data_IF_641599234445
#
_entry.id   IF_641599234445
#
_cell.length_a   1.000
_cell.length_b   1.000
_cell.length_c   1.000
_cell.angle_alpha   90.00
_cell.angle_beta   90.00
_cell.angle_gamma   90.00
#
_symmetry.space_group_name_H-M   'P 1'
#
loop_
_entity.id
_entity.type
_entity.pdbx_description
1 polymer ?
#
# COMPACT_ATOMS: atom_id res chain seq x y z
N UNK A 1 -21.67 -48.68 -76.93
CA UNK A 1 -22.49 -49.56 -76.47
C UNK A 1 -21.55 -50.77 -75.29
N UNK A 2 -21.72 -50.01 -74.24
CA UNK A 2 -23.40 -50.31 -73.65
C UNK A 2 -22.95 -49.40 -72.28
N UNK A 3 -24.02 -48.66 -71.73
CA UNK A 3 -24.75 -48.67 -70.16
C UNK A 3 -24.43 -49.31 -68.84
N UNK A 4 -24.05 -48.58 -67.79
CA UNK A 4 -24.81 -47.91 -66.67
C UNK A 4 -24.26 -48.96 -65.45
N UNK A 5 -24.84 -47.83 -64.30
CA UNK A 5 -25.15 -48.04 -62.86
C UNK A 5 -24.17 -47.50 -61.77
N UNK A 6 -24.65 -46.72 -61.46
CA UNK A 6 -23.80 -46.03 -60.23
C UNK A 6 -24.64 -47.06 -59.04
N UNK A 7 -23.33 -47.09 -57.79
CA UNK A 7 -23.21 -47.18 -56.56
C UNK A 7 -22.49 -46.28 -55.96
N UNK A 8 -23.06 -45.13 -55.16
CA UNK A 8 -23.34 -44.79 -54.04
C UNK A 8 -22.61 -45.41 -52.70
N UNK A 9 -21.44 -45.49 -52.21
CA UNK A 9 -21.30 -45.06 -51.00
C UNK A 9 -20.06 -44.46 -50.21
N UNK A 10 -19.88 -44.09 -49.49
CA UNK A 10 -18.42 -43.40 -48.64
C UNK A 10 -17.71 -42.58 -49.44
N UNK A 11 -17.50 -41.29 -48.76
CA UNK A 11 -16.69 -41.23 -47.95
C UNK A 11 -16.84 -39.69 -47.34
N UNK A 12 -17.52 -39.71 -45.55
CA UNK A 12 -17.54 -39.30 -44.89
C UNK A 12 -16.23 -38.38 -44.21
N UNK A 13 -15.43 -37.35 -45.11
CA UNK A 13 -14.09 -36.99 -44.74
C UNK A 13 -14.55 -35.56 -43.82
N UNK A 14 -14.23 -35.48 -42.67
CA UNK A 14 -14.26 -34.41 -41.68
C UNK A 14 -13.66 -33.39 -41.99
N UNK A 15 -14.26 -32.13 -41.90
CA UNK A 15 -13.54 -30.65 -41.37
C UNK A 15 -14.31 -29.73 -40.24
N UNK A 16 -13.61 -30.13 -39.34
CA UNK A 16 -14.91 -29.28 -38.15
C UNK A 16 -13.55 -28.35 -38.10
N UNK A 17 -13.98 -27.30 -38.67
CA UNK A 17 -12.60 -25.91 -38.40
C UNK A 17 -12.65 -25.19 -37.09
N UNK A 18 -11.88 -25.79 -36.26
CA UNK A 18 -11.72 -25.23 -35.02
C UNK A 18 -11.64 -23.79 -35.28
N UNK A 19 -12.11 -23.34 -34.76
CA UNK A 19 -11.89 -21.41 -34.26
C UNK A 19 -11.24 -22.07 -32.67
N UNK A 20 -9.85 -21.71 -32.69
CA UNK A 20 -9.45 -21.17 -31.54
C UNK A 20 -9.75 -19.91 -31.51
N UNK A 21 -10.55 -20.08 -30.52
CA UNK A 21 -10.78 -18.50 -29.77
C UNK A 21 -9.48 -18.73 -28.75
N UNK A 22 -8.72 -17.67 -28.98
CA UNK A 22 -7.97 -17.18 -28.14
C UNK A 22 -8.23 -16.56 -26.87
N UNK A 23 -9.05 -17.27 -26.08
CA UNK A 23 -8.98 -16.14 -24.78
C UNK A 23 -7.92 -16.05 -23.76
N UNK A 24 -7.75 -14.84 -23.90
CA UNK A 24 -6.95 -13.84 -23.26
C UNK A 24 -7.91 -13.78 -21.88
N UNK A 25 -7.19 -14.48 -20.73
CA UNK A 25 -7.62 -14.78 -19.90
C UNK A 25 -7.60 -13.08 -19.32
N UNK A 26 -8.25 -11.95 -19.58
CA UNK A 26 -7.73 -11.05 -18.60
C UNK A 26 -7.76 -11.19 -17.39
N UNK A 27 -6.64 -11.50 -16.91
CA UNK A 27 -5.83 -11.45 -15.19
C UNK A 27 -6.84 -11.11 -14.83
N UNK A 28 -7.02 -10.57 -13.37
CA UNK A 28 -8.06 -9.88 -12.75
C UNK A 28 -7.42 -8.24 -12.36
N UNK A 29 -7.56 -7.43 -12.87
CA UNK A 29 -7.20 -5.99 -12.33
C UNK A 29 -6.04 -6.62 -11.87
N UNK A 30 -4.72 -6.25 -11.78
CA UNK A 30 -4.01 -5.82 -10.75
C UNK A 30 -4.51 -5.00 -9.50
N UNK A 31 -4.34 -5.17 -8.41
CA UNK A 31 -5.38 -3.81 -7.97
C UNK A 31 -3.86 -3.08 -7.26
N UNK A 32 -4.06 -1.90 -7.96
CA UNK A 32 -3.19 -1.24 -7.89
C UNK A 32 -3.24 -0.87 -6.61
N UNK A 33 -2.49 -0.79 -5.06
CA UNK A 33 -2.27 -0.84 -4.06
C UNK A 33 -3.29 0.33 -3.64
N UNK A 34 -4.24 0.45 -2.81
CA UNK A 34 -5.49 1.60 -2.59
C UNK A 34 -4.69 2.60 -1.99
N UNK A 35 -4.62 3.38 -2.37
CA UNK A 35 -3.92 4.80 -2.17
C UNK A 35 -2.79 4.91 -1.67
N UNK A 36 -1.83 5.94 -2.65
CA UNK A 36 -0.65 6.79 -2.55
C UNK A 36 -0.75 7.83 -2.09
N UNK A 37 -0.56 8.23 -0.84
CA UNK A 37 -0.69 9.68 -0.67
C UNK A 37 -0.87 10.92 -1.45
N UNK A 38 -1.50 11.07 -2.12
CA UNK A 38 -2.16 12.62 -2.83
C UNK A 38 -1.14 13.87 -2.41
N UNK A 39 -0.77 14.83 -3.20
CA UNK A 39 0.05 15.68 -3.28
C UNK A 39 1.45 15.83 -3.28
N UNK A 40 1.80 16.89 -2.63
CA UNK A 40 3.43 16.67 -2.25
C UNK A 40 3.99 16.46 -0.93
N UNK A 41 5.28 15.89 -1.03
CA UNK A 41 5.83 15.13 0.48
C UNK A 41 6.19 16.52 1.19
N UNK A 42 5.73 16.52 2.39
CA UNK A 42 5.98 17.67 2.72
C UNK A 42 7.31 17.52 4.34
N UNK A 43 7.31 16.12 4.39
CA UNK A 43 8.62 15.65 5.47
C UNK A 43 8.09 13.70 5.70
N UNK A 44 8.68 13.78 6.58
CA UNK A 44 8.97 12.16 7.23
C UNK A 44 9.89 12.06 8.36
N UNK A 45 10.07 10.81 8.77
CA UNK A 45 10.78 10.35 9.57
C UNK A 45 10.97 9.23 9.98
N UNK A 46 12.78 8.75 10.22
CA UNK A 46 12.95 6.89 10.30
C UNK A 46 12.15 6.19 11.33
N UNK A 47 11.86 5.07 11.21
CA UNK A 47 11.57 4.09 12.28
C UNK A 47 12.82 3.21 12.42
N UNK A 48 13.81 3.12 13.52
CA UNK A 48 14.51 2.37 14.25
C UNK A 48 14.16 1.33 14.85
N UNK A 49 14.81 -0.09 15.07
CA UNK A 49 14.16 -1.06 15.50
C UNK A 49 15.04 -0.50 17.35
N UNK A 50 14.45 -1.18 18.46
CA UNK A 50 14.51 -1.16 20.12
C UNK A 50 16.02 -2.07 20.50
N UNK A 51 16.05 -3.24 19.12
CA UNK A 51 16.55 -4.48 19.83
C UNK A 51 18.11 -4.02 18.79
N UNK A 52 18.73 -2.78 19.29
CA UNK A 52 19.82 -2.24 18.73
C UNK A 52 21.17 -2.00 19.78
N UNK A 53 21.71 -3.04 19.42
CA UNK A 53 22.65 -3.30 20.51
C UNK A 53 23.30 -1.70 20.20
N UNK A 54 23.28 -1.33 18.82
CA UNK A 54 24.31 0.20 18.26
C UNK A 54 23.11 1.04 17.56
N UNK A 55 21.82 0.60 17.73
CA UNK A 55 20.75 2.12 17.42
C UNK A 55 20.93 2.02 15.82
N UNK A 56 21.28 1.03 15.26
CA UNK A 56 21.40 1.25 13.53
C UNK A 56 20.40 0.54 12.56
N UNK A 57 19.60 -0.19 12.91
CA UNK A 57 18.66 -0.73 11.80
C UNK A 57 17.34 -0.04 11.74
N UNK A 58 17.49 0.28 10.53
CA UNK A 58 16.09 1.27 9.89
C UNK A 58 14.87 0.12 9.45
N UNK A 59 13.86 -0.16 10.08
CA UNK A 59 12.66 -0.83 9.84
C UNK A 59 11.68 -0.17 8.94
N UNK A 60 12.03 0.63 9.10
CA UNK A 60 10.68 1.79 8.08
C UNK A 60 11.26 2.76 8.45
N UNK A 61 10.09 3.94 7.56
CA UNK A 61 10.11 5.02 8.20
C UNK A 61 8.26 6.02 7.29
N UNK A 62 8.29 7.07 8.16
CA UNK A 62 7.08 7.47 7.88
C UNK A 62 7.09 8.58 6.86
N UNK A 63 6.07 8.57 6.18
CA UNK A 63 6.02 10.16 4.74
C UNK A 63 4.87 10.53 5.19
N UNK A 64 4.83 12.13 4.92
CA UNK A 64 3.61 12.83 5.10
C UNK A 64 3.86 13.97 3.94
N UNK A 65 2.53 13.93 3.46
CA UNK A 65 2.22 14.61 1.97
C UNK A 65 0.96 16.01 2.64
N UNK A 66 0.81 16.59 1.46
CA UNK A 66 -0.46 17.71 1.73
C UNK A 66 -0.78 17.91 0.66
N UNK A 67 -2.08 18.26 0.33
CA UNK A 67 -2.75 18.63 -0.78
C UNK A 67 -4.02 19.33 -0.65
N UNK A 68 -4.66 20.76 -0.86
CA UNK A 68 -5.72 20.88 -0.74
C UNK A 68 -6.20 21.36 0.79
N UNK A 69 -5.45 21.62 1.86
CA UNK A 69 -6.11 21.71 3.21
C UNK A 69 -6.06 20.30 3.98
N UNK A 70 -5.89 18.67 2.64
CA UNK A 70 -5.46 17.85 3.86
C UNK A 70 -3.75 17.64 3.76
N UNK A 71 -3.51 17.00 5.30
CA UNK A 71 -2.40 16.31 5.51
C UNK A 71 -2.43 14.53 5.12
N UNK A 72 -1.92 13.89 4.85
CA UNK A 72 -1.70 12.61 4.56
C UNK A 72 -0.42 11.93 5.26
N UNK A 73 -0.79 10.47 5.64
CA UNK A 73 0.28 9.97 6.36
C UNK A 73 0.46 8.26 5.81
N UNK A 74 1.69 7.96 6.00
CA UNK A 74 1.63 6.14 5.78
C UNK A 74 3.23 5.82 6.39
N UNK A 75 3.10 4.85 7.02
CA UNK A 75 4.45 4.36 7.20
C UNK A 75 4.72 3.11 6.08
N UNK A 76 5.81 3.14 5.99
CA UNK A 76 6.57 2.58 4.71
C UNK A 76 7.80 1.64 5.28
N UNK A 77 7.87 0.39 4.85
CA UNK A 77 8.51 -1.27 5.36
C UNK A 77 9.93 -0.41 4.36
N UNK A 78 11.11 -0.90 5.31
CA UNK A 78 12.55 -0.38 4.50
C UNK A 78 12.65 -1.61 3.84
N UNK A 79 14.08 -1.66 3.37
CA UNK A 79 14.36 -2.71 1.94
C UNK A 79 14.57 -4.02 2.87
N UNK A 80 15.34 -3.78 4.07
CA UNK A 80 15.65 -5.23 4.87
C UNK A 80 14.56 -6.00 5.37
N UNK A 81 13.31 -5.16 5.14
CA UNK A 81 11.84 -5.85 5.62
C UNK A 81 10.94 -6.18 4.94
N UNK A 82 11.04 -5.41 3.26
CA UNK A 82 10.17 -5.44 2.51
C UNK A 82 9.38 -6.61 2.04
N UNK A 83 8.00 -6.89 1.88
CA UNK A 83 8.01 -7.97 1.64
C UNK A 83 7.47 -8.73 2.25
N UNK A 84 7.87 -8.67 3.71
CA UNK A 84 7.57 -9.46 4.97
C UNK A 84 6.33 -9.20 5.77
N UNK A 85 5.30 -9.88 6.15
CA UNK A 85 4.32 -9.67 6.93
C UNK A 85 4.52 -9.43 8.36
N UNK A 86 4.37 -8.31 8.72
CA UNK A 86 4.39 -7.84 10.01
C UNK A 86 3.74 -7.13 10.32
N UNK A 87 3.13 -6.48 11.32
CA UNK A 87 2.15 -5.76 12.30
C UNK A 87 2.84 -4.34 11.87
N UNK A 88 2.47 -3.26 11.41
CA UNK A 88 2.62 -1.90 11.27
C UNK A 88 1.17 -0.99 10.97
N UNK A 89 1.62 -0.18 12.02
CA UNK A 89 0.57 1.23 12.36
C UNK A 89 0.74 2.72 11.57
N UNK A 90 0.40 3.60 10.89
CA UNK A 90 0.41 4.65 11.06
C UNK A 90 -0.86 5.52 11.51
N UNK A 91 -0.66 6.87 12.23
CA UNK A 91 -1.85 7.77 12.79
C UNK A 91 -1.70 8.85 13.18
N UNK A 92 -2.60 9.71 12.21
CA UNK A 92 -2.27 11.11 12.12
C UNK A 92 -3.53 11.89 12.89
N UNK A 93 -3.01 12.70 13.61
CA UNK A 93 -3.68 13.46 14.42
C UNK A 93 -3.96 15.22 14.11
N UNK A 94 -4.37 16.09 14.08
CA UNK A 94 -5.12 17.62 14.13
C UNK A 94 -4.04 18.21 15.20
N UNK A 95 -3.50 18.92 15.57
CA UNK A 95 -2.65 19.62 16.58
C UNK A 95 -4.03 20.84 16.67
N UNK A 96 -4.50 21.23 17.77
CA UNK A 96 -5.24 22.71 18.20
C UNK A 96 -4.28 23.70 18.30
N UNK A 97 -2.66 23.52 17.96
CA UNK A 97 -1.97 24.74 18.23
C UNK A 97 -0.58 24.06 18.31
N UNK A 98 0.43 24.47 17.98
CA UNK A 98 1.99 24.01 18.03
C UNK A 98 2.56 23.20 17.08
N UNK A 99 3.88 23.39 16.70
CA UNK A 99 4.77 22.69 15.79
C UNK A 99 5.60 21.85 16.89
N UNK A 100 5.66 22.14 18.15
CA UNK A 100 6.41 21.27 18.96
C UNK A 100 5.57 21.10 20.42
N UNK A 101 4.56 21.29 20.93
CA UNK A 101 3.85 20.86 21.71
C UNK A 101 2.16 20.75 20.98
N UNK A 102 2.22 19.35 20.22
CA UNK A 102 0.51 19.26 19.96
C UNK A 102 -0.09 19.17 20.84
N UNK A 103 -1.34 19.70 20.91
CA UNK A 103 -2.30 19.66 21.78
C UNK A 103 -3.17 19.29 20.78
N UNK A 104 -3.62 17.95 21.34
CA UNK A 104 -4.46 17.23 19.97
C UNK A 104 -5.92 17.59 20.00
N UNK A 105 -6.32 17.56 19.06
CA UNK A 105 -8.04 17.48 18.50
C UNK A 105 -8.69 16.14 18.14
N UNK A 106 -9.92 16.12 18.61
CA UNK A 106 -10.47 14.65 18.41
C UNK A 106 -10.26 14.11 16.64
N UNK A 107 -10.45 15.25 15.48
CA UNK A 107 -10.14 14.86 14.30
C UNK A 107 -8.38 14.22 13.91
N UNK A 108 -8.54 12.79 14.36
CA UNK A 108 -7.68 11.66 13.71
C UNK A 108 -8.22 10.71 12.85
N UNK A 109 -7.14 9.79 12.52
CA UNK A 109 -7.23 8.60 11.38
C UNK A 109 -6.00 7.58 11.51
N UNK A 110 -6.22 6.81 11.28
CA UNK A 110 -5.56 5.51 11.77
C UNK A 110 -6.12 4.33 10.87
N UNK A 111 -4.39 3.53 10.53
CA UNK A 111 -4.44 2.32 10.19
C UNK A 111 -3.82 2.02 11.21
N UNK A 112 -3.95 0.32 11.49
CA UNK A 112 -2.90 -0.75 11.72
C UNK A 112 -3.98 -2.00 11.50
N UNK A 113 -2.77 -2.84 11.40
CA UNK A 113 -3.04 -4.10 10.89
C UNK A 113 -1.53 -4.74 10.47
N UNK A 114 -1.81 -5.98 9.97
CA UNK A 114 -0.34 -7.05 9.25
C UNK A 114 -0.75 -6.45 7.63
N UNK A 115 0.82 -5.87 7.58
CA UNK A 115 1.38 -5.61 6.11
C UNK A 115 2.60 -5.84 6.22
N UNK A 116 3.00 -5.81 4.86
CA UNK A 116 3.53 -6.19 3.68
C UNK A 116 4.83 -5.27 3.41
N UNK A 117 3.87 -3.84 3.13
CA UNK A 117 5.06 -2.83 2.56
C UNK A 117 4.59 -1.45 3.23
N UNK A 118 3.12 -1.19 3.90
CA UNK A 118 3.23 -0.19 3.83
C UNK A 118 1.50 -0.09 5.15
N UNK A 119 1.46 0.47 5.75
CA UNK A 119 -0.04 1.10 6.59
C UNK A 119 -0.35 2.17 6.12
N UNK A 120 -1.63 2.51 6.30
CA UNK A 120 -2.30 3.55 5.62
C UNK A 120 -2.60 3.92 4.12
N UNK A 121 -3.07 4.83 3.68
CA UNK A 121 -2.81 6.01 3.83
C UNK A 121 -3.83 6.97 4.86
N UNK A 122 -3.52 7.53 5.83
CA UNK A 122 -4.47 8.37 6.81
C UNK A 122 -4.98 9.45 6.64
N UNK A 123 -5.95 9.79 6.45
CA UNK A 123 -5.70 11.04 6.11
C UNK A 123 -6.59 12.60 6.72
N UNK A 124 -6.31 13.33 7.17
CA UNK A 124 -7.07 14.53 7.79
C UNK A 124 -6.70 16.06 7.49
N UNK A 125 -8.14 16.54 7.42
CA UNK A 125 -8.22 17.87 7.26
C UNK A 125 -7.53 18.91 8.28
N UNK A 126 -6.69 19.76 7.84
CA UNK A 126 -5.33 20.53 8.99
C UNK A 126 -5.40 21.94 8.35
N UNK A 127 -6.08 22.32 7.25
CA UNK A 127 -5.78 23.82 7.01
C UNK A 127 -5.99 24.65 7.95
N UNK A 128 -4.29 25.27 8.42
CA UNK A 128 -4.04 26.31 9.28
C UNK A 128 -3.47 26.00 10.57
N UNK A 129 -3.53 24.63 10.39
CA UNK A 129 -3.22 24.00 11.35
C UNK A 129 -1.66 22.87 10.94
N UNK A 130 -1.45 22.24 12.52
CA UNK A 130 -0.79 21.16 12.32
C UNK A 130 -0.61 20.12 12.75
N UNK A 131 0.21 18.77 12.46
CA UNK A 131 -0.46 17.46 12.27
C UNK A 131 0.76 16.93 13.23
N UNK A 132 0.37 16.38 14.57
CA UNK A 132 1.25 14.72 14.92
C UNK A 132 0.61 13.54 14.45
N UNK A 133 2.26 12.54 14.01
CA UNK A 133 2.18 11.62 13.28
C UNK A 133 2.78 10.84 13.87
N UNK A 134 2.63 9.24 14.19
CA UNK A 134 2.65 8.30 14.98
C UNK A 134 3.04 7.08 13.59
N UNK A 135 4.02 6.40 13.90
CA UNK A 135 4.61 5.22 13.04
C UNK A 135 5.41 4.21 13.51
N UNK A 136 4.74 2.83 13.53
CA UNK A 136 5.22 1.45 14.30
C UNK A 136 5.09 0.29 13.66
N UNK A 137 6.02 -0.65 13.29
CA UNK A 137 6.40 -1.81 12.52
C UNK A 137 7.07 -2.57 13.77
N UNK A 138 6.11 -3.29 14.21
CA UNK A 138 6.80 -4.94 14.99
C UNK A 138 6.89 -5.78 13.76
N UNK A 139 8.49 -6.23 14.19
CA UNK A 139 9.27 -7.20 12.92
C UNK A 139 9.58 -8.62 13.97
N UNK A 140 8.63 -9.88 13.35
CA UNK A 140 8.97 -11.02 13.70
C UNK A 140 10.21 -11.00 12.69
N UNK A 141 10.75 -12.49 12.81
CA UNK A 141 11.10 -13.18 14.23
C UNK A 141 12.04 -12.48 15.38
N UNK A 142 12.66 -11.11 15.29
CA UNK A 142 13.26 -10.40 16.51
C UNK A 142 12.69 -9.66 17.41
N UNK A 143 11.32 -9.94 17.81
CA UNK A 143 10.68 -9.48 18.31
C UNK A 143 10.70 -7.66 18.46
N UNK A 144 11.28 -6.72 17.18
CA UNK A 144 11.88 -5.72 17.45
C UNK A 144 10.71 -4.85 17.28
N UNK A 145 10.54 -3.61 18.02
CA UNK A 145 9.87 -2.88 17.81
C UNK A 145 10.18 -1.41 17.43
N UNK A 146 9.89 -0.43 16.24
CA UNK A 146 10.20 0.45 15.47
C UNK A 146 9.31 1.48 15.96
N UNK A 147 9.34 2.37 16.66
CA UNK A 147 8.29 3.39 16.53
C UNK A 147 8.45 4.27 17.04
N UNK A 148 8.56 5.31 16.10
CA UNK A 148 8.48 6.53 16.75
C UNK A 148 7.11 7.70 16.50
N UNK A 149 7.57 9.40 16.55
CA UNK A 149 6.22 10.19 16.49
C UNK A 149 7.00 11.03 16.27
N UNK A 150 6.15 12.52 15.75
CA UNK A 150 6.49 13.48 15.48
C UNK A 150 5.68 14.60 14.93
N UNK A 151 5.71 15.89 15.23
CA UNK A 151 4.67 16.85 15.27
C UNK A 151 5.60 18.04 14.14
N UNK A 152 5.32 19.15 13.70
CA UNK A 152 5.58 19.81 12.76
C UNK A 152 4.94 19.60 11.23
N UNK A 153 4.48 19.27 10.70
CA UNK A 153 3.91 19.90 9.36
C UNK A 153 3.10 20.46 9.41
N UNK A 154 2.64 21.57 8.96
CA UNK A 154 1.72 22.68 8.79
C UNK A 154 1.08 23.00 7.54
N UNK A 155 -0.13 22.98 7.45
CA UNK A 155 -0.24 23.78 5.68
C UNK A 155 -2.04 24.02 6.48
#
# INVERSE_FOLDING_TARGET
MTTSRSRILAILAALVLTMTGSLFLAGPPAQAATGTCSGSKVGGFDLYGEVAINGSTRYGYVEVYYSGGYNCARTVSSANTWGVSKVMSVELWVCSSGTSNCRLLEANDRDHGTYRYYAGPVTAYASGKCIWVIGNIYYPPTDSNAGNNKTGWCG
#
